data_IF_131262913491
#
_entry.id   IF_131262913491
#
_cell.length_a   1.000
_cell.length_b   1.000
_cell.length_c   1.000
_cell.angle_alpha   90.00
_cell.angle_beta   90.00
_cell.angle_gamma   90.00
#
_symmetry.space_group_name_H-M   'P 1'
#
loop_
_entity.id
_entity.type
_entity.pdbx_description
1 polymer ?
#
# COMPACT_ATOMS: atom_id res chain seq x y z
N UNK A 1 -3.35 -13.89 -16.99
CA UNK A 1 -3.98 -14.34 -15.83
C UNK A 1 -4.41 -15.72 -15.39
N UNK A 2 -5.25 -16.56 -16.17
CA UNK A 2 -5.85 -18.20 -15.50
C UNK A 2 -4.21 -19.19 -15.60
N UNK A 3 -2.89 -19.04 -16.85
CA UNK A 3 -2.15 -19.72 -16.94
C UNK A 3 -0.88 -19.36 -15.30
N UNK A 4 -1.12 -17.93 -15.29
CA UNK A 4 -0.57 -17.64 -14.23
C UNK A 4 -1.03 -17.45 -12.69
N UNK A 5 -2.26 -17.51 -12.50
CA UNK A 5 -2.69 -17.92 -11.44
C UNK A 5 -2.99 -19.35 -11.16
N UNK A 6 -2.60 -20.43 -11.93
CA UNK A 6 -2.47 -21.44 -12.37
C UNK A 6 -1.16 -22.34 -11.76
N UNK A 7 -0.09 -21.17 -12.26
CA UNK A 7 1.29 -21.48 -11.86
C UNK A 7 1.60 -20.70 -10.52
N UNK A 8 1.36 -19.86 -9.93
CA UNK A 8 1.57 -19.76 -8.43
C UNK A 8 0.40 -19.93 -7.82
N UNK A 9 -1.16 -20.72 -8.21
CA UNK A 9 -1.47 -21.82 -7.16
C UNK A 9 -0.01 -22.77 -6.99
N UNK A 10 0.43 -23.26 -8.25
CA UNK A 10 1.15 -24.89 -8.14
C UNK A 10 2.80 -24.06 -7.29
N UNK A 11 3.39 -22.80 -7.37
CA UNK A 11 4.63 -22.61 -6.85
C UNK A 11 4.60 -22.52 -5.31
N UNK A 12 3.15 -22.19 -4.59
CA UNK A 12 2.72 -22.07 -3.09
C UNK A 12 2.12 -23.00 -2.58
N UNK A 13 1.68 -24.18 -3.62
CA UNK A 13 1.53 -25.35 -2.93
C UNK A 13 2.59 -26.63 -3.31
N UNK A 14 3.51 -26.57 -3.74
CA UNK A 14 5.17 -27.10 -3.62
C UNK A 14 5.36 -27.34 -2.33
N UNK A 15 5.49 -26.25 -1.45
CA UNK A 15 5.67 -26.34 -0.03
C UNK A 15 5.18 -27.46 0.97
N UNK A 16 3.75 -27.97 0.48
CA UNK A 16 3.31 -28.87 1.65
C UNK A 16 3.44 -30.13 1.26
N UNK A 17 2.96 -30.74 0.61
CA UNK A 17 3.45 -31.62 -0.17
C UNK A 17 1.56 -32.57 0.02
N UNK A 18 1.22 -32.51 -1.12
CA UNK A 18 -0.08 -33.38 -1.84
C UNK A 18 -1.31 -33.22 -1.48
N UNK A 19 -1.30 -32.43 -2.68
CA UNK A 19 -2.89 -32.12 -3.12
C UNK A 19 -2.82 -31.27 -4.80
N UNK A 20 -3.11 -31.86 -6.21
CA UNK A 20 -2.84 -31.48 -6.85
C UNK A 20 -4.19 -30.24 -7.60
N UNK A 21 -3.89 -29.35 -8.09
CA UNK A 21 -5.04 -28.49 -8.67
C UNK A 21 -4.29 -28.83 -10.17
N UNK A 22 -4.97 -29.94 -10.37
CA UNK A 22 -5.04 -30.59 -11.66
C UNK A 22 -5.39 -29.77 -13.62
N UNK A 23 -6.31 -29.42 -13.06
CA UNK A 23 -7.19 -29.39 -13.79
C UNK A 23 -7.20 -27.08 -14.26
N UNK A 24 -7.44 -26.57 -15.55
CA UNK A 24 -7.91 -25.32 -15.69
C UNK A 24 -8.84 -24.92 -14.86
N UNK A 25 -10.22 -26.24 -15.10
CA UNK A 25 -11.22 -25.85 -14.64
C UNK A 25 -11.35 -26.13 -12.98
N UNK A 26 -10.51 -25.95 -12.35
CA UNK A 26 -10.05 -25.62 -11.00
C UNK A 26 -10.06 -24.37 -10.25
N UNK A 27 -9.52 -23.41 -11.12
CA UNK A 27 -9.36 -22.37 -10.82
C UNK A 27 -11.00 -21.57 -11.93
N UNK A 28 -11.32 -21.00 -11.28
CA UNK A 28 -12.46 -20.39 -11.54
C UNK A 28 -12.56 -18.29 -10.90
N UNK A 29 -12.56 -17.53 -11.73
CA UNK A 29 -12.54 -16.38 -12.02
C UNK A 29 -14.04 -15.57 -11.46
N UNK A 30 -14.27 -14.74 -10.78
CA UNK A 30 -15.30 -14.18 -10.68
C UNK A 30 -15.44 -13.17 -9.57
N UNK A 31 -16.21 -12.93 -8.55
CA UNK A 31 -16.28 -11.76 -7.65
C UNK A 31 -16.78 -12.41 -6.35
N UNK A 32 -15.93 -11.65 -5.35
CA UNK A 32 -16.77 -12.21 -3.79
C UNK A 32 -17.69 -11.32 -3.56
N UNK A 33 -18.83 -11.19 -3.13
CA UNK A 33 -19.63 -10.53 -2.04
C UNK A 33 -18.76 -10.29 -0.65
N UNK A 34 -18.26 -9.86 -0.02
CA UNK A 34 -17.68 -9.95 1.47
C UNK A 34 -18.90 -9.95 2.58
N UNK A 35 -20.18 -9.11 2.12
CA UNK A 35 -21.27 -9.27 2.81
C UNK A 35 -22.10 -10.27 2.81
N UNK A 36 -22.22 -11.25 2.07
CA UNK A 36 -22.81 -12.60 1.77
C UNK A 36 -21.66 -13.70 1.95
N UNK A 37 -20.25 -13.79 1.71
CA UNK A 37 -19.61 -14.74 1.95
C UNK A 37 -19.80 -15.66 0.53
N UNK A 38 -20.26 -14.74 -0.34
CA UNK A 38 -20.68 -15.95 -1.71
C UNK A 38 -20.01 -15.18 -2.68
N UNK A 39 -19.10 -16.47 -3.45
CA UNK A 39 -18.54 -16.59 -4.83
C UNK A 39 -19.10 -16.29 -6.05
N UNK A 40 -19.24 -15.63 -6.89
CA UNK A 40 -19.93 -15.39 -7.72
C UNK A 40 -19.31 -15.73 -9.29
N UNK A 41 -19.60 -16.64 -10.03
CA UNK A 41 -18.87 -16.73 -11.20
C UNK A 41 -18.79 -15.54 -12.38
N UNK A 42 -17.63 -15.22 -12.71
CA UNK A 42 -18.18 -14.26 -14.03
C UNK A 42 -16.94 -14.42 -14.92
N UNK A 43 -17.22 -13.27 -15.67
CA UNK A 43 -15.66 -13.03 -17.09
C UNK A 43 -14.60 -12.50 -16.00
N UNK A 44 -13.21 -12.65 -17.30
CA UNK A 44 -12.32 -11.91 -16.65
C UNK A 44 -11.93 -10.47 -16.20
N UNK A 45 -12.63 -9.31 -17.37
CA UNK A 45 -13.29 -8.15 -17.29
C UNK A 45 -13.91 -7.87 -15.81
N UNK A 46 -13.21 -7.56 -14.62
CA UNK A 46 -13.82 -6.62 -13.43
C UNK A 46 -13.99 -7.47 -12.28
N UNK A 47 -13.21 -9.08 -12.59
CA UNK A 47 -13.12 -10.35 -11.62
C UNK A 47 -12.00 -9.74 -10.65
N UNK A 48 -12.90 -9.64 -9.25
CA UNK A 48 -12.35 -9.20 -7.81
C UNK A 48 -12.12 -10.36 -7.36
N UNK A 49 -12.01 -11.26 -7.54
CA UNK A 49 -11.79 -12.72 -7.04
C UNK A 49 -11.51 -13.96 -7.68
N UNK A 50 -10.64 -15.03 -7.40
CA UNK A 50 -10.18 -15.82 -8.05
C UNK A 50 -10.58 -17.25 -6.83
N UNK A 51 -11.72 -18.46 -7.43
CA UNK A 51 -11.63 -19.06 -6.54
C UNK A 51 -10.82 -20.54 -7.16
N UNK A 52 -10.10 -21.14 -5.92
CA UNK A 52 -9.49 -21.96 -6.21
C UNK A 52 -9.91 -23.61 -5.48
N UNK A 53 -10.07 -24.08 -6.00
CA UNK A 53 -10.67 -25.88 -5.63
C UNK A 53 -9.74 -26.89 -5.99
N UNK A 54 -8.87 -27.45 -4.90
CA UNK A 54 -8.44 -28.38 -4.67
C UNK A 54 -8.69 -29.46 -4.17
N UNK A 55 -8.49 -31.11 -4.92
CA UNK A 55 -9.13 -32.06 -4.91
C UNK A 55 -7.66 -32.94 -4.40
N UNK A 56 -8.61 -33.72 -3.67
CA UNK A 56 -6.91 -35.12 -3.25
C UNK A 56 -8.13 -36.35 -3.20
N UNK A 57 -7.73 -37.27 -4.12
CA UNK A 57 -8.29 -38.86 -3.80
C UNK A 57 -7.30 -39.39 -3.25
N UNK A 58 -8.15 -39.87 -2.17
CA UNK A 58 -7.05 -41.56 -1.74
C UNK A 58 -7.21 -42.66 -1.82
N UNK A 59 -6.28 -43.33 -2.26
CA UNK A 59 -6.33 -44.53 -2.41
C UNK A 59 -6.59 -45.27 -1.04
N UNK A 60 -7.94 -46.01 -0.87
CA UNK A 60 -8.05 -46.35 0.49
C UNK A 60 -6.94 -47.48 0.40
N UNK A 61 -6.15 -48.02 0.52
CA UNK A 61 -5.56 -49.49 1.17
C UNK A 61 -6.12 -50.22 1.66
N UNK A 62 -7.44 -49.99 2.76
CA UNK A 62 -7.76 -50.99 3.18
C UNK A 62 -9.09 -50.98 2.52
N UNK A 63 -9.43 -50.62 1.35
CA UNK A 63 -10.71 -50.11 0.62
C UNK A 63 -11.22 -51.79 0.73
N UNK A 64 -10.16 -52.54 0.24
CA UNK A 64 -10.38 -54.60 0.04
C UNK A 64 -10.75 -55.26 1.07
N UNK A 65 -10.54 -55.02 2.19
CA UNK A 65 -10.60 -55.39 3.91
C UNK A 65 -11.93 -54.56 4.13
N UNK A 66 -12.59 -53.61 3.95
CA UNK A 66 -14.05 -53.36 4.28
C UNK A 66 -15.26 -53.77 3.12
N UNK A 67 -14.66 -54.79 2.45
CA UNK A 67 -15.49 -55.14 1.15
C UNK A 67 -16.37 -53.97 0.02
N UNK A 68 -15.63 -52.86 0.39
CA UNK A 68 -15.91 -51.49 -0.29
C UNK A 68 -16.26 -51.72 -2.06
N UNK A 69 -14.96 -52.33 -1.89
CA UNK A 69 -14.59 -52.26 -3.82
C UNK A 69 -15.69 -53.54 -4.44
N UNK A 70 -16.44 -54.29 -3.93
CA UNK A 70 -17.35 -54.94 -4.63
C UNK A 70 -18.62 -54.34 -4.65
N UNK A 71 -18.92 -53.04 -4.20
CA UNK A 71 -20.07 -52.33 -4.66
C UNK A 71 -20.19 -51.18 -5.63
N UNK A 72 -18.80 -50.78 -6.41
CA UNK A 72 -18.66 -50.14 -7.24
C UNK A 72 -18.37 -48.54 -6.90
N UNK A 73 -17.53 -48.54 -5.27
CA UNK A 73 -17.49 -47.14 -4.39
C UNK A 73 -16.15 -46.93 -5.30
N UNK A 74 -15.96 -46.07 -5.96
CA UNK A 74 -14.19 -44.94 -6.36
C UNK A 74 -13.64 -45.19 -4.78
N UNK A 75 -12.66 -44.32 -5.14
CA UNK A 75 -11.62 -43.88 -3.92
C UNK A 75 -12.45 -42.45 -3.59
N UNK A 76 -12.52 -42.43 -2.36
CA UNK A 76 -13.26 -41.05 -1.67
C UNK A 76 -12.30 -39.80 -2.59
N UNK A 77 -13.03 -38.83 -2.63
CA UNK A 77 -12.40 -37.55 -3.28
C UNK A 77 -12.35 -36.62 -2.11
N UNK A 78 -11.64 -35.85 -1.43
CA UNK A 78 -11.74 -35.20 -0.69
C UNK A 78 -11.49 -33.58 -1.67
N UNK A 79 -12.55 -32.65 -1.42
CA UNK A 79 -12.62 -31.30 -2.28
C UNK A 79 -12.09 -30.06 -1.41
N UNK A 80 -11.25 -29.51 -0.87
CA UNK A 80 -10.84 -27.81 -0.68
C UNK A 80 -10.88 -26.63 -1.66
N UNK A 81 -11.96 -25.83 -0.99
CA UNK A 81 -12.42 -24.30 -2.19
C UNK A 81 -11.72 -23.56 -1.18
N UNK A 82 -10.78 -22.61 -1.76
CA UNK A 82 -10.68 -21.54 -0.91
C UNK A 82 -10.65 -20.37 -2.22
N UNK A 83 -10.87 -18.96 -1.69
CA UNK A 83 -11.43 -17.75 -2.27
C UNK A 83 -10.42 -16.90 -2.03
N UNK A 84 -9.12 -16.27 -3.04
CA UNK A 84 -9.11 -15.05 -3.08
C UNK A 84 -9.08 -13.97 -3.42
N UNK A 85 -9.57 -13.01 -2.42
CA UNK A 85 -10.46 -11.46 -3.00
C UNK A 85 -9.40 -10.07 -3.13
N UNK A 86 -9.64 -9.44 -3.84
CA UNK A 86 -9.55 -7.89 -3.70
C UNK A 86 -10.51 -7.63 -2.99
N UNK A 87 -10.11 -6.92 -1.49
CA UNK A 87 -11.02 -6.29 -0.87
C UNK A 87 -10.66 -4.59 -1.25
N UNK A 88 -11.93 -3.57 -0.86
CA UNK A 88 -12.09 -2.55 -1.34
C UNK A 88 -10.88 -1.57 0.15
N UNK A 89 -10.35 -1.00 -0.58
CA UNK A 89 -8.65 -0.35 -0.01
C UNK A 89 -9.11 1.05 0.19
N UNK A 90 -8.92 1.77 1.07
CA UNK A 90 -8.88 2.81 1.33
C UNK A 90 -7.28 3.52 1.98
N UNK A 91 -6.61 4.34 0.65
CA UNK A 91 -5.08 5.27 0.89
C UNK A 91 -5.18 6.29 0.63
N UNK A 92 -4.26 6.80 1.51
CA UNK A 92 -3.77 8.32 1.73
C UNK A 92 -2.56 8.47 1.37
N UNK A 93 -2.33 9.22 0.34
CA UNK A 93 -1.18 9.36 0.14
C UNK A 93 -0.68 10.88 0.63
N UNK A 94 1.05 10.97 1.46
CA UNK A 94 1.43 11.65 2.12
C UNK A 94 2.83 11.70 1.56
N UNK A 95 2.26 13.26 1.09
CA UNK A 95 3.60 14.10 0.58
C UNK A 95 4.32 14.95 1.13
N UNK A 96 5.43 14.95 1.25
CA UNK A 96 6.76 16.00 1.89
C UNK A 96 6.50 17.24 1.07
N UNK A 97 6.03 18.34 1.79
CA UNK A 97 6.19 19.83 0.19
C UNK A 97 7.12 20.33 1.55
N UNK A 98 8.22 20.30 1.45
CA UNK A 98 9.25 21.13 2.11
C UNK A 98 9.76 21.70 1.03
N UNK A 99 10.67 22.37 1.47
CA UNK A 99 11.60 23.12 1.17
C UNK A 99 12.60 22.46 0.06
N UNK A 100 13.30 21.06 0.98
CA UNK A 100 14.30 20.43 0.72
C UNK A 100 13.89 19.65 -0.83
N UNK A 101 12.41 19.19 -0.76
CA UNK A 101 11.76 18.79 -2.06
C UNK A 101 10.68 19.69 -3.13
N UNK A 102 11.30 20.68 -3.06
CA UNK A 102 10.75 21.81 -4.18
C UNK A 102 11.15 21.49 -5.29
N UNK A 103 12.51 20.73 -5.36
CA UNK A 103 13.35 20.72 -6.92
C UNK A 103 12.42 19.40 -7.66
N UNK A 104 11.62 18.74 -6.81
CA UNK A 104 11.49 16.95 -7.06
C UNK A 104 10.19 16.81 -6.80
N UNK A 105 8.90 18.64 -7.15
CA UNK A 105 7.69 17.87 -6.67
C UNK A 105 6.58 17.64 -7.62
N UNK A 106 7.15 18.02 -8.91
CA UNK A 106 6.60 17.94 -10.49
C UNK A 106 7.17 16.43 -10.61
N UNK A 107 8.23 15.92 -10.55
CA UNK A 107 8.38 14.33 -10.28
C UNK A 107 7.29 13.57 -9.51
N UNK A 108 7.21 13.97 -8.03
CA UNK A 108 6.33 13.33 -7.29
C UNK A 108 5.06 13.61 -7.36
N UNK A 109 4.07 14.60 -8.26
CA UNK A 109 3.40 14.85 -8.97
C UNK A 109 2.76 13.57 -9.54
N UNK A 110 3.87 13.52 -10.66
CA UNK A 110 3.90 12.79 -12.05
C UNK A 110 3.72 11.33 -11.70
N UNK A 111 4.38 10.77 -10.13
CA UNK A 111 4.92 9.30 -9.75
C UNK A 111 3.01 9.08 -8.92
N UNK A 112 2.28 10.18 -7.81
CA UNK A 112 1.37 9.78 -7.60
C UNK A 112 0.10 9.93 -8.09
N UNK A 113 0.15 10.69 -9.72
CA UNK A 113 -1.35 10.67 -10.63
C UNK A 113 -0.68 9.20 -11.33
N UNK A 114 0.31 8.79 -11.30
CA UNK A 114 0.72 7.45 -11.82
C UNK A 114 0.01 5.99 -11.21
N UNK A 115 0.24 6.53 -9.58
CA UNK A 115 0.01 5.41 -9.01
C UNK A 115 -1.79 4.96 -8.83
N UNK A 116 -2.30 6.67 -8.99
CA UNK A 116 -3.91 7.02 -8.90
C UNK A 116 -4.14 5.83 -10.42
N UNK A 117 -3.86 6.22 -11.37
CA UNK A 117 -4.48 5.95 -12.52
C UNK A 117 -3.82 4.35 -12.76
N UNK A 118 -2.59 3.90 -12.36
CA UNK A 118 -2.69 2.56 -11.91
C UNK A 118 -4.06 1.17 -10.95
N UNK A 119 -4.35 2.34 -9.88
CA UNK A 119 -5.41 2.42 -8.86
C UNK A 119 -6.63 1.57 -9.99
N UNK A 120 -6.85 3.21 -10.72
CA UNK A 120 -7.94 2.94 -10.89
C UNK A 120 -7.84 2.08 -12.57
N UNK A 121 -6.92 1.91 -12.59
CA UNK A 121 -7.25 0.64 -14.01
C UNK A 121 -6.94 -0.96 -13.50
N UNK A 122 -7.22 -0.87 -12.26
CA UNK A 122 -7.18 -1.95 -11.37
C UNK A 122 -8.76 -2.23 -11.03
N UNK A 123 -9.70 -1.13 -11.27
CA UNK A 123 -10.91 -1.02 -11.11
C UNK A 123 -11.65 -2.09 -9.97
N UNK A 124 -11.35 -1.81 -8.84
CA UNK A 124 -11.62 -2.41 -7.62
C UNK A 124 -12.87 -1.35 -7.05
N UNK A 125 -13.66 -1.55 -7.39
CA UNK A 125 -14.85 -1.16 -6.48
C UNK A 125 -14.77 -0.83 -5.45
N UNK A 126 -15.20 0.66 -4.66
CA UNK A 126 -15.37 0.74 -3.31
C UNK A 126 -13.78 1.29 -3.25
N UNK A 127 -12.50 1.53 -3.72
CA UNK A 127 -11.15 2.09 -3.26
C UNK A 127 -11.68 3.63 -3.19
N UNK A 128 -10.82 4.31 -2.52
CA UNK A 128 -10.98 5.23 -2.10
C UNK A 128 -9.19 6.05 -2.09
N UNK A 129 -8.90 7.20 -2.65
CA UNK A 129 -7.84 7.82 -2.64
C UNK A 129 -8.43 9.19 -1.81
N UNK A 130 -7.20 9.43 -0.99
CA UNK A 130 -6.94 10.70 0.02
C UNK A 130 -5.51 11.20 -0.19
N UNK A 131 -5.26 12.38 0.34
CA UNK A 131 -4.17 13.25 -0.42
C UNK A 131 -3.99 14.23 0.94
N UNK A 132 -3.02 14.06 1.92
CA UNK A 132 -2.06 15.06 2.57
C UNK A 132 -1.01 15.28 2.41
N UNK A 133 -0.87 16.75 3.06
CA UNK A 133 0.68 17.17 2.77
C UNK A 133 1.28 17.58 3.73
N UNK A 134 2.23 17.85 3.75
CA UNK A 134 3.12 18.00 5.28
C UNK A 134 4.46 18.94 5.02
N UNK A 135 4.70 19.67 5.92
CA UNK A 135 5.72 20.43 5.97
C UNK A 135 6.10 20.34 7.57
N UNK A 136 5.76 21.44 8.46
CA UNK A 136 5.82 21.94 9.97
C UNK A 136 4.16 21.04 10.22
N UNK A 137 3.18 21.48 9.35
CA UNK A 137 2.43 20.70 10.07
C UNK A 137 1.36 19.86 8.43
N UNK A 138 0.53 19.52 9.07
CA UNK A 138 -0.33 18.26 7.84
C UNK A 138 -1.18 19.73 7.28
N UNK A 139 -1.75 19.54 6.29
CA UNK A 139 -2.41 19.70 5.42
C UNK A 139 -3.58 18.62 4.26
N UNK A 140 -5.30 18.85 4.56
CA UNK A 140 -5.15 17.89 4.44
C UNK A 140 -5.98 18.58 2.45
N UNK A 141 -4.88 18.18 2.01
CA UNK A 141 -5.72 18.44 0.29
C UNK A 141 -7.04 17.64 -0.38
N UNK A 142 -7.08 16.77 0.19
CA UNK A 142 -8.16 15.59 -0.72
C UNK A 142 -8.94 14.55 0.85
N UNK A 143 -9.98 15.02 0.77
CA UNK A 143 -10.70 13.83 2.08
C UNK A 143 -10.57 12.55 1.00
N UNK A 144 -10.74 11.05 1.71
CA UNK A 144 -11.05 9.85 0.79
C UNK A 144 -12.01 9.58 -0.29
N UNK A 145 -11.36 9.91 -1.40
CA UNK A 145 -12.68 10.53 -2.52
C UNK A 145 -12.55 8.63 -3.59
N UNK A 146 -13.81 8.40 -3.65
CA UNK A 146 -13.94 6.96 -4.75
C UNK A 146 -13.60 7.18 -5.97
N UNK A 147 -12.81 6.18 -6.64
CA UNK A 147 -12.39 6.15 -7.50
C UNK A 147 -12.98 4.54 -7.79
N UNK A 148 -13.27 4.11 -9.40
CA UNK A 148 -12.67 5.28 -10.23
C UNK A 148 -13.72 6.35 -10.82
N UNK A 149 -14.59 6.78 -10.06
CA UNK A 149 -15.69 7.55 -9.78
C UNK A 149 -15.60 9.12 -9.97
N UNK A 150 -14.86 9.29 -8.95
CA UNK A 150 -14.26 10.93 -8.97
C UNK A 150 -12.67 10.84 -9.44
N UNK A 151 -12.17 10.56 -10.06
CA UNK A 151 -10.21 10.34 -10.42
C UNK A 151 -9.92 11.63 -10.89
N UNK A 152 -10.76 12.15 -11.37
CA UNK A 152 -10.18 14.27 -12.22
C UNK A 152 -10.41 14.60 -10.49
N UNK A 153 -11.28 14.20 -9.46
CA UNK A 153 -10.87 15.32 -8.49
C UNK A 153 -9.35 14.77 -7.35
N UNK A 154 -9.40 13.45 -7.68
CA UNK A 154 -7.84 13.24 -6.76
C UNK A 154 -6.87 13.73 -7.85
N UNK A 155 -6.68 13.96 -9.19
CA UNK A 155 -5.91 14.72 -9.98
C UNK A 155 -5.59 15.82 -9.82
N UNK A 156 -6.70 16.77 -9.53
CA UNK A 156 -6.77 17.81 -9.73
C UNK A 156 -6.44 18.28 -8.57
N UNK A 157 -6.53 17.70 -7.24
CA UNK A 157 -5.83 17.79 -5.70
C UNK A 157 -4.07 17.74 -5.99
N UNK A 158 -3.60 16.46 -6.77
CA UNK A 158 -2.29 16.29 -7.31
C UNK A 158 -1.38 17.51 -7.27
N UNK A 159 -2.52 17.54 -8.69
CA UNK A 159 -1.84 19.01 -9.64
C UNK A 159 -1.50 19.97 -8.53
N UNK A 160 -2.34 20.37 -8.17
CA UNK A 160 -2.74 22.13 -7.04
C UNK A 160 -2.64 21.96 -6.11
N UNK A 161 -2.13 20.84 -5.11
CA UNK A 161 -1.63 21.06 -3.80
C UNK A 161 -0.37 22.33 -3.82
N UNK A 162 -0.53 22.45 -2.94
CA UNK A 162 0.70 24.31 -2.66
C UNK A 162 2.17 23.38 -1.79
N UNK A 163 3.20 23.28 -2.39
CA UNK A 163 4.63 23.24 -1.99
C UNK A 163 5.20 24.78 -1.21
N UNK A 164 6.35 24.19 -0.78
CA UNK A 164 7.05 25.41 -0.11
C UNK A 164 8.03 26.01 -1.18
N UNK A 165 7.74 27.50 -0.65
CA UNK A 165 8.46 28.63 -2.08
C UNK A 165 9.92 29.33 -0.88
N UNK A 166 10.66 29.37 -1.52
CA UNK A 166 11.62 30.22 -1.32
C UNK A 166 11.37 31.40 -0.73
N UNK A 167 10.26 32.12 -0.84
CA UNK A 167 9.74 32.93 -0.17
C UNK A 167 8.68 33.04 1.29
N UNK A 168 8.53 31.54 1.14
CA UNK A 168 7.93 30.93 2.09
C UNK A 168 9.13 30.43 2.88
N UNK A 169 9.87 30.57 2.73
CA UNK A 169 11.88 29.89 3.26
C UNK A 169 11.88 31.17 4.32
N UNK A 170 11.35 31.88 5.43
CA UNK A 170 11.47 32.53 6.49
C UNK A 170 12.63 32.16 7.70
N UNK A 171 13.23 32.59 8.16
CA UNK A 171 13.85 32.51 9.28
C UNK A 171 13.86 32.37 10.26
N UNK A 172 12.36 31.95 10.62
CA UNK A 172 10.89 32.68 11.94
C UNK A 172 11.18 31.32 11.94
N UNK A 173 10.89 30.60 12.74
CA UNK A 173 10.38 29.01 13.41
C UNK A 173 8.83 28.90 13.12
N UNK A 174 8.42 29.70 12.94
CA UNK A 174 6.58 30.00 12.99
C UNK A 174 6.56 29.81 11.72
N UNK A 175 7.72 30.02 10.56
CA UNK A 175 7.28 30.23 8.93
C UNK A 175 6.73 28.55 8.82
N UNK A 176 5.72 28.24 7.84
CA UNK A 176 5.24 27.23 7.61
C UNK A 176 6.79 26.02 7.10
N UNK A 177 7.13 26.08 6.09
CA UNK A 177 8.45 25.58 5.30
C UNK A 177 9.73 25.51 6.21
N UNK A 178 9.35 25.75 7.72
CA UNK A 178 10.59 25.88 8.38
C UNK A 178 10.96 24.63 8.97
N UNK A 179 11.78 23.83 8.31
CA UNK A 179 12.41 22.43 8.70
C UNK A 179 11.20 21.18 7.78
N UNK A 180 10.97 20.33 8.39
CA UNK A 180 10.17 18.69 8.15
C UNK A 180 9.85 18.26 9.41
N UNK A 181 8.47 18.15 9.32
CA UNK A 181 7.60 17.57 10.06
C UNK A 181 6.89 16.01 9.93
N UNK A 182 7.14 14.87 9.83
CA UNK A 182 6.78 13.75 9.50
C UNK A 182 5.16 13.80 10.42
N UNK A 183 5.56 13.57 11.37
CA UNK A 183 4.28 12.91 12.12
C UNK A 183 2.80 13.07 11.87
N UNK A 184 3.39 14.51 12.02
CA UNK A 184 1.47 15.46 11.52
C UNK A 184 1.12 14.82 10.13
N UNK A 185 1.88 14.56 9.12
CA UNK A 185 1.58 14.14 8.02
C UNK A 185 0.78 12.77 8.27
N UNK A 186 0.95 12.04 9.00
CA UNK A 186 1.26 10.08 9.37
C UNK A 186 -0.31 10.56 10.26
N UNK A 187 -0.24 11.54 11.21
CA UNK A 187 -1.39 11.16 12.05
C UNK A 187 -2.88 12.11 11.28
N UNK A 188 -2.80 12.89 10.70
CA UNK A 188 -4.07 13.47 9.38
C UNK A 188 -4.09 12.05 8.72
N UNK A 189 -3.18 11.47 7.93
CA UNK A 189 -3.88 10.12 7.42
C UNK A 189 -4.70 8.70 8.00
N UNK A 190 -3.97 8.98 9.40
CA UNK A 190 -4.73 8.18 10.12
C UNK A 190 -6.37 8.85 10.30
N UNK A 191 -6.11 9.84 11.23
CA UNK A 191 -7.83 10.35 11.05
C UNK A 191 -8.36 10.69 10.06
N UNK A 192 -7.82 10.40 9.04
CA UNK A 192 -8.72 10.22 7.29
C UNK A 192 -9.82 8.91 7.35
N UNK A 193 -8.66 7.64 7.79
CA UNK A 193 -9.40 6.37 8.03
C UNK A 193 -9.82 6.26 9.36
N UNK A 194 -9.99 7.32 10.28
CA UNK A 194 -11.24 7.22 11.16
C UNK A 194 -12.41 7.86 10.87
N UNK A 195 -12.07 8.75 10.13
CA UNK A 195 -13.62 9.87 10.19
C UNK A 195 -13.90 8.78 8.57
N UNK A 196 -13.66 7.75 7.94
CA UNK A 196 -13.97 7.04 6.82
C UNK A 196 -14.93 6.32 7.73
N UNK A 197 -16.49 5.86 7.44
CA UNK A 197 -17.16 4.48 7.69
C UNK A 197 -16.57 3.58 7.71
N UNK A 198 -16.19 3.07 6.89
CA UNK A 198 -15.74 1.99 6.24
C UNK A 198 -14.42 0.81 7.43
N UNK A 199 -14.95 0.31 8.21
CA UNK A 199 -13.77 -0.58 8.81
C UNK A 199 -13.44 -1.94 7.74
N UNK A 200 -14.05 -2.63 6.94
CA UNK A 200 -13.77 -3.31 5.99
C UNK A 200 -12.51 -3.19 5.36
N UNK A 201 -12.90 -1.78 4.44
CA UNK A 201 -11.16 -1.01 3.55
C UNK A 201 -10.30 -2.06 4.38
N UNK A 202 -9.04 -2.29 3.35
CA UNK A 202 -7.65 -2.41 3.79
C UNK A 202 -7.22 -0.65 3.85
N UNK A 203 -6.34 -0.53 4.86
CA UNK A 203 -6.35 1.29 5.04
C UNK A 203 -4.56 0.98 4.72
N UNK A 204 -4.27 1.83 3.77
CA UNK A 204 -2.41 2.21 3.80
C UNK A 204 -2.08 3.40 3.34
N UNK A 205 -1.01 3.97 3.94
CA UNK A 205 -0.72 4.97 4.03
C UNK A 205 0.64 5.28 3.29
N UNK A 206 0.90 5.94 1.94
CA UNK A 206 1.73 5.55 0.82
C UNK A 206 2.90 7.01 1.29
N UNK A 207 3.92 6.99 2.20
CA UNK A 207 4.83 8.30 2.49
C UNK A 207 5.77 7.99 1.71
N UNK A 208 5.82 9.47 0.87
CA UNK A 208 7.19 10.08 -0.06
C UNK A 208 7.59 11.40 0.87
N UNK A 209 8.92 11.18 1.11
CA UNK A 209 9.90 12.18 1.42
C UNK A 209 11.57 11.95 1.38
N UNK A 210 11.73 12.96 0.85
CA UNK A 210 13.77 12.65 1.37
C UNK A 210 14.08 12.53 2.47
N UNK A 211 13.34 12.38 3.40
CA UNK A 211 13.54 11.25 4.58
C UNK A 211 14.34 12.44 6.13
N UNK A 212 13.65 13.67 6.08
CA UNK A 212 14.80 14.39 6.90
C UNK A 212 13.90 15.04 8.10
N UNK A 213 13.43 14.44 8.74
CA UNK A 213 12.64 15.11 9.81
C UNK A 213 13.69 16.27 10.61
N UNK A 214 13.48 17.39 10.34
CA UNK A 214 14.47 18.18 10.96
C UNK A 214 14.00 19.57 11.11
N UNK A 215 14.44 20.32 12.61
CA UNK A 215 14.18 21.84 12.23
C UNK A 215 15.89 22.53 12.11
N UNK A 216 15.93 23.73 11.22
CA UNK A 216 17.01 23.95 11.25
C UNK A 216 17.73 24.73 12.66
N UNK A 217 19.07 24.22 12.68
CA UNK A 217 19.63 24.94 14.10
C UNK A 217 19.07 24.03 15.28
N UNK A 218 18.31 23.19 15.16
CA UNK A 218 18.08 22.23 16.30
C UNK A 218 18.38 20.55 16.52
N UNK A 219 19.10 20.22 16.88
CA UNK A 219 19.40 18.61 17.26
C UNK A 219 18.31 17.99 18.55
N UNK A 220 18.25 18.65 19.05
CA UNK A 220 16.91 18.10 20.48
C UNK A 220 15.90 18.06 19.07
N UNK A 221 15.60 19.15 18.81
CA UNK A 221 14.03 18.74 18.13
C UNK A 221 13.49 18.35 17.11
N UNK A 222 15.05 18.17 16.27
CA UNK A 222 15.32 17.02 15.37
C UNK A 222 15.05 15.53 15.25
N UNK A 223 15.68 15.07 16.88
CA UNK A 223 15.30 13.55 17.47
C UNK A 223 14.33 13.41 17.81
N UNK A 224 13.41 14.70 18.42
CA UNK A 224 12.46 14.54 19.00
C UNK A 224 10.86 14.17 17.62
N UNK A 225 11.34 14.87 16.61
CA UNK A 225 10.34 15.05 15.37
C UNK A 225 10.65 13.49 14.70
N UNK A 226 11.71 12.60 14.77
CA UNK A 226 12.39 11.69 14.45
C UNK A 226 11.45 10.44 15.47
N UNK A 227 11.23 10.62 16.32
CA UNK A 227 10.81 10.38 17.73
C UNK A 227 9.43 10.06 17.43
N UNK A 228 8.93 11.19 17.54
CA UNK A 228 7.42 11.68 17.20
C UNK A 228 6.41 11.00 15.79
N UNK A 229 7.81 10.72 14.65
CA UNK A 229 7.02 10.47 13.45
C UNK A 229 7.40 8.69 13.41
N UNK A 230 7.84 8.19 14.31
CA UNK A 230 8.11 6.52 14.45
C UNK A 230 7.03 6.21 15.53
N UNK A 231 6.29 7.17 16.31
CA UNK A 231 5.74 6.95 17.51
C UNK A 231 4.01 7.03 16.44
N UNK A 232 4.28 7.31 15.78
CA UNK A 232 3.00 7.81 14.53
C UNK A 232 2.55 6.33 13.71
N UNK A 233 3.63 5.86 12.80
CA UNK A 233 4.02 5.25 12.41
C UNK A 233 3.55 3.90 13.08
N UNK A 234 4.00 3.48 14.24
CA UNK A 234 3.69 2.39 15.03
C UNK A 234 2.09 2.35 15.44
N UNK A 235 1.65 4.00 16.02
CA UNK A 235 0.31 3.88 16.49
C UNK A 235 -0.56 3.44 14.90
N UNK A 236 -0.24 3.81 13.35
CA UNK A 236 -1.02 3.71 12.43
C UNK A 236 -1.11 2.09 12.33
N UNK A 237 0.67 1.33 12.35
CA UNK A 237 0.43 -0.19 12.77
C UNK A 237 -0.63 -0.72 13.63
N UNK A 238 -0.59 -0.52 14.91
CA UNK A 238 -1.79 -0.92 16.26
C UNK A 238 -2.97 -0.29 15.44
N UNK A 239 -2.87 0.24 14.75
CA UNK A 239 -4.99 0.40 14.03
C UNK A 239 -5.26 -0.28 13.16
N UNK A 240 -3.97 -0.95 12.79
CA UNK A 240 -4.39 -2.23 11.66
C UNK A 240 -4.10 -1.43 10.07
N UNK A 241 -3.25 -0.01 10.38
CA UNK A 241 -3.11 0.98 9.15
C UNK A 241 -1.62 -0.04 8.61
N UNK A 242 -1.64 -0.09 7.27
CA UNK A 242 0.36 -0.49 6.67
C UNK A 242 0.77 0.83 6.21
N UNK A 243 1.81 0.93 6.65
CA UNK A 243 2.29 2.43 6.17
C UNK A 243 3.48 2.17 4.96
N UNK A 244 3.74 2.42 3.67
CA UNK A 244 4.85 2.53 2.80
C UNK A 244 5.48 3.71 2.85
N UNK A 245 6.94 3.39 2.94
CA UNK A 245 7.70 4.72 2.63
C UNK A 245 8.48 4.72 1.43
N UNK A 246 8.51 6.15 0.92
CA UNK A 246 9.23 6.03 -0.60
C UNK A 246 10.14 7.11 -0.14
N UNK A 247 11.60 6.59 -0.32
CA UNK A 247 12.83 8.06 0.35
C UNK A 247 13.28 7.86 -1.09
N UNK A 248 13.67 9.49 -1.52
CA UNK A 248 14.16 10.31 -2.57
C UNK A 248 15.59 10.21 -1.87
N UNK A 249 16.45 9.63 -2.46
CA UNK A 249 17.81 9.64 -1.75
C UNK A 249 18.69 9.84 -2.78
N UNK A 250 18.38 11.42 -2.85
CA UNK A 250 19.41 12.37 -3.15
C UNK A 250 20.50 12.66 -2.83
N UNK A 251 21.61 13.20 -2.86
CA UNK A 251 22.76 14.15 -2.47
C UNK A 251 22.56 14.64 -1.97
N UNK A 252 22.29 15.45 -0.32
CA UNK A 252 22.31 16.66 0.09
C UNK A 252 24.05 17.20 -0.42
N UNK A 253 24.04 17.64 -1.55
CA UNK A 253 24.68 19.02 -2.39
C UNK A 253 23.76 20.35 -1.71
N UNK A 254 24.44 20.71 -0.60
CA UNK A 254 24.48 22.37 -0.20
C UNK A 254 23.19 22.73 0.40
N UNK A 255 22.23 21.64 0.69
CA UNK A 255 21.00 21.94 1.72
C UNK A 255 21.55 22.36 2.57
N UNK A 256 21.38 23.85 3.11
CA UNK A 256 21.81 24.71 4.15
C UNK A 256 20.88 24.43 5.37
N UNK A 257 19.65 23.45 5.19
CA UNK A 257 18.49 23.65 5.83
C UNK A 257 18.09 22.37 7.14
N UNK A 258 19.33 21.40 7.01
CA UNK A 258 19.11 20.84 7.67
C UNK A 258 20.82 19.95 8.64
N UNK A 259 21.81 21.14 8.77
CA UNK A 259 22.76 20.94 8.86
C UNK A 259 23.56 20.48 10.21
N UNK A 260 22.71 20.02 11.16
CA UNK A 260 22.98 20.14 12.64
C UNK A 260 23.40 18.32 12.98
N UNK A 261 22.31 17.45 12.46
CA UNK A 261 22.49 15.82 12.58
C UNK A 261 23.90 15.43 11.57
N UNK A 262 25.10 14.77 12.19
CA UNK A 262 26.14 14.57 11.88
C UNK A 262 26.29 14.08 10.02
N UNK A 263 26.47 15.16 9.14
CA UNK A 263 26.88 14.95 8.24
C UNK A 263 25.98 13.83 6.99
N UNK A 264 25.34 13.75 7.41
CA UNK A 264 24.15 12.42 6.28
C UNK A 264 23.02 12.61 6.42
N UNK A 265 22.57 13.65 6.25
CA UNK A 265 21.23 14.84 6.35
C UNK A 265 20.18 13.26 5.55
N UNK A 266 20.32 12.80 4.67
CA UNK A 266 19.32 11.53 4.08
C UNK A 266 19.69 10.63 4.90
N UNK A 267 18.30 10.03 5.71
CA UNK A 267 18.72 8.52 6.71
C UNK A 267 17.28 7.90 6.21
N UNK A 268 18.16 7.08 5.13
CA UNK A 268 17.32 5.62 4.63
C UNK A 268 16.78 4.63 6.05
N UNK A 269 17.71 4.35 6.80
CA UNK A 269 17.50 3.62 7.80
C UNK A 269 16.18 4.03 8.72
N UNK A 270 16.00 5.57 9.11
CA UNK A 270 14.50 6.11 9.55
C UNK A 270 13.47 5.54 8.50
N UNK A 271 13.67 5.86 7.21
CA UNK A 271 12.67 6.12 6.47
C UNK A 271 12.28 4.32 6.36
N UNK A 272 13.43 3.73 6.32
CA UNK A 272 12.77 2.03 6.36
C UNK A 272 12.15 1.42 7.88
N UNK A 273 12.11 2.31 8.63
CA UNK A 273 11.74 2.20 10.39
C UNK A 273 10.43 2.89 9.98
N UNK A 274 9.88 3.63 9.39
CA UNK A 274 8.69 3.97 9.55
C UNK A 274 7.71 2.94 8.30
N UNK A 275 8.27 2.20 7.50
CA UNK A 275 7.56 1.63 7.17
C UNK A 275 7.37 0.42 7.71
N UNK A 276 5.70 0.34 8.13
CA UNK A 276 5.56 -0.33 9.33
C UNK A 276 4.00 -1.58 9.07
N UNK A 277 3.52 -3.12 9.43
CA UNK A 277 2.26 -3.41 9.72
C UNK A 277 2.93 -4.15 8.01
N UNK A 278 2.11 -4.30 6.90
CA UNK A 278 2.77 -4.63 5.69
C UNK A 278 2.68 -3.86 4.65
N UNK A 279 3.47 -3.00 5.26
CA UNK A 279 4.06 -1.74 4.33
C UNK A 279 5.65 -2.30 3.91
N UNK A 280 6.42 -0.98 2.98
CA UNK A 280 7.61 -2.07 2.52
C UNK A 280 8.39 -0.29 2.15
N UNK A 281 9.62 -0.48 2.43
CA UNK A 281 10.47 0.93 2.36
C UNK A 281 10.83 0.47 0.86
N UNK A 282 10.84 1.87 -0.16
CA UNK A 282 11.13 2.11 -1.23
C UNK A 282 12.40 3.32 -0.98
N UNK A 283 13.94 3.23 -1.59
CA UNK A 283 14.25 3.91 -2.39
C UNK A 283 15.03 4.51 -3.60
N UNK A 284 15.03 5.53 -3.83
CA UNK A 284 15.90 5.81 -5.07
C UNK A 284 16.19 7.17 -5.49
N UNK A 285 17.99 6.99 -5.27
CA UNK A 285 18.33 8.42 -5.69
C UNK A 285 17.77 9.34 -7.07
N UNK A 286 16.91 8.47 -8.04
CA UNK A 286 16.69 8.90 -9.24
C UNK A 286 15.59 9.18 -9.34
N UNK A 287 14.70 10.61 -9.27
CA UNK A 287 13.26 11.09 -9.09
C UNK A 287 12.52 10.16 -9.98
N UNK A 288 12.88 9.97 -11.42
CA UNK A 288 12.50 9.70 -12.61
C UNK A 288 11.99 8.17 -12.47
N UNK A 289 12.62 7.58 -11.10
CA UNK A 289 12.02 6.04 -10.90
C UNK A 289 10.95 6.45 -10.25
N UNK A 290 10.32 7.22 -9.51
CA UNK A 290 9.11 7.51 -8.59
C UNK A 290 8.12 6.73 -8.63
N UNK A 291 7.69 6.91 -10.28
CA UNK A 291 6.83 6.77 -10.44
C UNK A 291 6.53 5.12 -10.69
N UNK A 292 7.58 4.17 -11.30
CA UNK A 292 7.64 2.57 -11.32
C UNK A 292 7.54 2.41 -9.99
N UNK A 293 7.84 3.15 -9.05
CA UNK A 293 7.94 2.62 -7.62
C UNK A 293 6.28 2.35 -6.94
N UNK A 294 6.06 3.60 -7.56
CA UNK A 294 4.98 4.04 -6.76
C UNK A 294 3.51 2.96 -7.64
N UNK A 295 4.14 2.57 -8.93
CA UNK A 295 3.32 1.70 -9.47
C UNK A 295 3.27 0.65 -9.01
N UNK A 296 4.45 -0.07 -8.48
CA UNK A 296 4.91 -1.50 -8.22
C UNK A 296 4.58 -1.46 -6.80
N UNK A 297 3.81 -0.36 -5.71
CA UNK A 297 3.38 -0.49 -4.74
C UNK A 297 1.88 -0.88 -4.86
N UNK A 298 0.98 0.19 -5.83
CA UNK A 298 -0.34 -0.73 -6.19
C UNK A 298 -0.29 -2.55 -6.83
N UNK A 299 0.42 -2.71 -7.52
CA UNK A 299 0.94 -4.32 -7.49
C UNK A 299 1.36 -5.20 -6.55
N UNK A 300 1.77 -4.49 -5.64
CA UNK A 300 1.79 -5.16 -4.35
C UNK A 300 1.10 -5.64 -2.86
N UNK A 301 0.03 -4.38 -3.34
CA UNK A 301 -0.89 -4.44 -2.78
C UNK A 301 -2.28 -5.76 -2.04
N UNK A 302 -2.46 -6.12 -0.97
CA UNK A 302 -2.89 -7.59 -1.11
C UNK A 302 -4.06 -7.85 -1.55
N UNK A 303 -3.54 -8.96 -1.93
CA UNK A 303 -5.09 -10.06 -2.01
C UNK A 303 -5.69 -10.60 -1.22
N UNK A 304 -6.54 -10.27 -0.32
CA UNK A 304 -7.18 -11.19 0.56
C UNK A 304 -7.83 -12.21 0.56
N UNK A 305 -7.16 -13.44 1.49
CA UNK A 305 -7.32 -14.84 1.52
C UNK A 305 -9.12 -14.73 2.46
N UNK A 306 -9.99 -14.97 1.29
CA UNK A 306 -11.41 -14.93 2.05
C UNK A 306 -12.20 -16.59 2.24
N UNK A 307 -12.31 -17.30 2.96
CA UNK A 307 -12.72 -18.35 3.66
C UNK A 307 -14.15 -18.45 3.68
#
# INVERSE_FOLDING_TARGET
VKNVASGVANLNWNAYGAGEATEASDVVVGSFDLDSRQFSTGGMSGATAVQVTARRSADLVFAPVLGLIGLGFGPPTVEATSVAALGERDIVLVQDVTLSFVEEIDEARNALSAFTLAMVNQSISGDRIGLVTFNQEASEELPLTPIPGDVSAVLDAIDTFANCTAADAGSDPAHPCYGTDIAPGIDAAVSEFQSASDDRAEKVIVLVSDGVPCLPFNTTETLARRDAALASALAAEAAGISVYSVFLDKPIVDNIYCWMVDSNAADPDFMEELAVGNGRFFATPDEEDLDDILVSIVRGLRVRLVN
#
